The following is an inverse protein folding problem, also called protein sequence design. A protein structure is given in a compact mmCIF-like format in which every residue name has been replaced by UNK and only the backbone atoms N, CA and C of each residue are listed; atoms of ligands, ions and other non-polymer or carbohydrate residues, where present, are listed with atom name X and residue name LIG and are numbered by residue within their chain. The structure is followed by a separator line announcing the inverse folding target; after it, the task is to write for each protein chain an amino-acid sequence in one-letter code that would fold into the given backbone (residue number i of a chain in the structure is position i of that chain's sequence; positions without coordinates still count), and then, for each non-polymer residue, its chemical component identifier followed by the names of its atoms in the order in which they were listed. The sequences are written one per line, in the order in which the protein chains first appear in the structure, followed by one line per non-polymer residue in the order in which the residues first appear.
data_IF_795239055102
#
_entry.id   IF_795239055102
#
_cell.length_a   1.000
_cell.length_b   1.000
_cell.length_c   1.000
_cell.angle_alpha   90.00
_cell.angle_beta   90.00
_cell.angle_gamma   90.00
#
_symmetry.space_group_name_H-M   'P 1'
#
loop_
_entity.id
_entity.type
_entity.pdbx_description
1 polymer ?
#
# COMPACT_ATOMS: atom_id res chain seq x y z
N UNK A 1 -26.89 -0.40 4.87
CA UNK A 1 -25.85 1.05 5.62
C UNK A 1 -24.51 0.32 5.81
N UNK A 2 -24.68 -1.02 6.32
CA UNK A 2 -22.96 -1.38 6.83
C UNK A 2 -21.87 -1.38 5.12
N UNK A 3 -22.66 -2.26 4.16
CA UNK A 3 -22.17 -2.48 2.78
C UNK A 3 -21.59 -1.07 2.18
N UNK A 4 -22.59 0.11 2.25
CA UNK A 4 -21.86 1.29 1.12
C UNK A 4 -20.80 1.88 2.12
N UNK A 5 -20.63 1.47 3.80
CA UNK A 5 -19.05 1.80 4.46
C UNK A 5 -18.01 0.90 3.71
N UNK A 6 -18.38 -0.40 3.77
CA UNK A 6 -17.12 -1.11 3.11
C UNK A 6 -16.94 -0.97 1.64
N UNK A 7 -17.84 -0.61 1.04
CA UNK A 7 -17.57 -0.49 -0.54
C UNK A 7 -16.88 1.14 -1.29
N UNK A 8 -17.42 1.85 0.24
CA UNK A 8 -16.38 3.30 0.61
C UNK A 8 -14.88 2.63 0.92
N UNK A 9 -14.81 1.77 1.86
CA UNK A 9 -12.84 2.02 2.31
C UNK A 9 -12.52 1.41 1.44
N UNK A 10 -13.08 0.13 0.48
CA UNK A 10 -12.44 -0.37 -0.41
C UNK A 10 -12.07 0.55 -1.81
N UNK A 11 -12.75 0.96 -2.11
CA UNK A 11 -12.65 2.44 -2.64
C UNK A 11 -11.45 3.66 -2.72
N UNK A 12 -11.36 3.98 -1.41
CA UNK A 12 -10.27 4.57 -0.75
C UNK A 12 -8.79 4.11 -0.66
N UNK A 13 -9.04 2.41 -0.13
CA UNK A 13 -8.02 1.44 -0.41
C UNK A 13 -7.04 1.64 -1.23
N UNK A 14 -8.36 1.49 -2.38
CA UNK A 14 -7.48 0.97 -3.88
C UNK A 14 -6.28 2.51 -4.54
N UNK A 15 -7.00 3.67 -3.92
CA UNK A 15 -6.63 4.53 -4.64
C UNK A 15 -5.82 5.26 -3.83
N UNK A 16 -5.67 4.82 -2.80
CA UNK A 16 -4.82 5.25 -1.34
C UNK A 16 -2.88 3.99 -1.77
N UNK A 17 -3.46 3.34 -1.88
CA UNK A 17 -2.35 2.11 -1.99
C UNK A 17 -1.57 2.62 -2.94
N UNK A 18 -1.71 2.71 -4.01
CA UNK A 18 -1.52 3.30 -5.42
C UNK A 18 -0.75 4.39 -5.21
N UNK A 19 -0.77 5.69 -4.57
CA UNK A 19 -0.85 7.10 -4.08
C UNK A 19 0.70 6.56 -3.35
N UNK A 20 0.37 5.92 -2.21
CA UNK A 20 1.22 5.79 -1.26
C UNK A 20 2.80 4.82 -1.67
N UNK A 21 2.30 3.83 -2.58
CA UNK A 21 3.28 3.40 -3.06
C UNK A 21 4.06 4.02 -3.95
N UNK A 22 3.26 4.39 -4.75
CA UNK A 22 4.29 5.21 -6.07
C UNK A 22 4.85 6.68 -5.38
N UNK A 23 4.12 7.37 -4.66
CA UNK A 23 5.16 8.56 -4.01
C UNK A 23 6.13 7.72 -2.70
N UNK A 24 6.46 6.55 -2.28
CA UNK A 24 7.03 6.02 -1.44
C UNK A 24 8.50 5.49 -2.63
N UNK A 25 7.93 5.21 -3.97
CA UNK A 25 8.86 4.90 -5.02
C UNK A 25 9.66 6.05 -5.59
N UNK A 26 9.32 6.90 -5.40
CA UNK A 26 9.65 8.70 -6.15
C UNK A 26 10.53 8.98 -4.68
N UNK A 27 10.19 8.87 -3.67
CA UNK A 27 10.92 9.05 -1.99
C UNK A 27 12.19 8.27 -2.17
N UNK A 28 11.96 6.69 -2.37
CA UNK A 28 13.46 6.31 -2.72
C UNK A 28 14.12 6.40 -3.50
N UNK A 29 13.65 7.15 -4.34
CA UNK A 29 15.12 6.81 -5.87
C UNK A 29 15.02 8.48 -5.94
N UNK A 30 14.34 9.46 -5.36
CA UNK A 30 15.15 10.84 -5.13
C UNK A 30 15.43 11.57 -3.79
N UNK A 31 14.82 11.01 -2.89
CA UNK A 31 15.13 11.49 -1.59
C UNK A 31 15.93 11.20 -0.52
N UNK A 32 15.69 9.61 -0.89
CA UNK A 32 16.31 8.77 0.32
C UNK A 32 18.29 8.90 0.37
N UNK A 33 18.40 8.71 -0.51
CA UNK A 33 20.31 8.58 -0.65
C UNK A 33 20.57 10.22 -0.44
N UNK A 34 19.71 10.93 -0.41
CA UNK A 34 20.14 12.61 -0.31
C UNK A 34 20.50 12.65 1.41
N UNK A 35 19.74 11.84 1.94
CA UNK A 35 19.32 11.93 3.55
C UNK A 35 20.59 11.45 4.39
N UNK A 36 21.28 12.44 4.73
CA UNK A 36 22.57 11.63 5.69
C UNK A 36 22.63 11.06 6.87
N UNK A 37 23.27 9.86 7.11
CA UNK A 37 23.25 9.26 8.54
C UNK A 37 24.15 9.34 9.12
N UNK A 38 24.29 9.92 10.51
CA UNK A 38 25.03 10.34 11.27
C UNK A 38 26.13 9.14 11.56
N UNK A 39 27.39 9.93 11.86
CA UNK A 39 28.88 9.25 11.95
C UNK A 39 28.35 8.42 13.57
N UNK A 40 28.53 6.77 13.38
CA UNK A 40 28.20 6.20 14.15
C UNK A 40 27.10 5.21 14.23
N UNK A 41 26.04 5.82 13.75
CA UNK A 41 24.46 5.37 13.64
C UNK A 41 24.18 4.61 12.59
N UNK A 42 23.56 3.54 12.93
CA UNK A 42 23.09 2.35 11.50
C UNK A 42 22.40 2.82 11.07
N UNK A 43 21.32 3.63 11.28
CA UNK A 43 20.05 4.18 10.82
C UNK A 43 19.79 5.39 10.66
N UNK A 44 19.67 6.16 9.46
CA UNK A 44 19.24 7.42 9.77
C UNK A 44 17.77 8.17 9.25
N UNK A 45 17.50 8.71 9.60
CA UNK A 45 16.04 9.39 9.28
C UNK A 45 15.73 9.60 8.23
N UNK A 46 16.28 9.06 6.62
CA UNK A 46 15.37 8.11 5.91
C UNK A 46 15.21 6.74 5.68
N UNK A 47 15.59 5.90 6.32
CA UNK A 47 15.42 4.66 7.22
C UNK A 47 13.80 4.80 7.94
N UNK A 48 13.81 5.55 8.47
CA UNK A 48 12.45 5.78 9.32
C UNK A 48 11.29 6.18 8.00
N UNK A 49 11.24 7.20 7.84
CA UNK A 49 10.88 7.56 6.74
C UNK A 49 10.31 6.73 5.35
N UNK A 50 11.63 5.97 4.84
CA UNK A 50 11.02 4.29 3.81
C UNK A 50 10.39 3.01 5.09
N UNK A 51 10.69 3.62 5.98
CA UNK A 51 9.87 2.38 6.35
C UNK A 51 8.55 2.33 7.35
N UNK A 52 7.86 3.84 7.00
CA UNK A 52 6.58 4.78 7.14
C UNK A 52 6.40 4.31 6.06
N UNK A 53 7.13 4.27 4.36
CA UNK A 53 6.38 4.53 3.56
C UNK A 53 5.69 3.06 3.74
N UNK A 54 6.52 1.81 3.54
CA UNK A 54 6.69 0.95 4.05
C UNK A 54 5.24 -0.21 5.08
N UNK A 55 5.10 0.44 6.12
CA UNK A 55 4.10 0.15 6.71
C UNK A 55 2.78 1.05 6.78
N UNK A 56 2.79 2.38 5.77
CA UNK A 56 1.53 2.56 5.08
C UNK A 56 0.76 1.68 4.00
N UNK A 57 2.14 1.57 3.24
CA UNK A 57 1.20 0.72 2.12
C UNK A 57 0.78 -0.64 2.53
N UNK A 58 1.13 -1.71 3.54
CA UNK A 58 0.88 -2.85 4.29
C UNK A 58 -0.05 -2.37 4.69
N UNK A 59 -0.71 -1.12 5.66
CA UNK A 59 -1.96 -1.07 6.46
C UNK A 59 -3.24 -0.52 5.20
N UNK A 60 -2.99 0.23 4.45
CA UNK A 60 -3.68 0.05 3.39
C UNK A 60 -4.11 -1.16 2.63
N UNK A 61 -3.27 -2.16 2.46
CA UNK A 61 -3.79 -3.46 1.80
C UNK A 61 -4.72 -3.94 2.73
N UNK A 62 -4.34 -4.26 4.03
CA UNK A 62 -4.68 -4.98 4.99
C UNK A 62 -6.32 -4.60 5.30
N UNK A 63 -6.37 -2.94 5.32
CA UNK A 63 -7.70 -2.31 5.33
C UNK A 63 -8.17 -3.01 3.95
N UNK A 64 -7.61 -2.73 2.99
CA UNK A 64 -8.62 -3.54 1.66
C UNK A 64 -8.89 -5.04 1.83
N UNK A 65 -8.20 -5.79 2.13
CA UNK A 65 -8.50 -6.87 2.24
C UNK A 65 -9.44 -7.24 3.21
N UNK A 66 -9.67 -6.79 4.30
CA UNK A 66 -10.80 -6.82 5.38
C UNK A 66 -12.10 -6.30 4.60
N UNK A 67 -12.27 -5.18 4.08
CA UNK A 67 -12.98 -4.64 3.40
C UNK A 67 -13.77 -5.87 2.04
N UNK A 68 -12.56 -6.33 1.55
CA UNK A 68 -13.21 -7.21 0.67
C UNK A 68 -13.75 -8.51 1.20
N UNK A 69 -12.76 -9.33 2.17
CA UNK A 69 -14.06 -10.50 2.68
C UNK A 69 -15.25 -9.75 3.43
N UNK A 70 -15.34 -8.64 3.89
CA UNK A 70 -16.34 -8.17 4.72
C UNK A 70 -17.89 -8.29 3.73
N UNK A 71 -17.30 -7.73 2.31
CA UNK A 71 -18.17 -7.46 1.37
C UNK A 71 -18.39 -8.90 0.79
N UNK A 72 -17.76 -9.84 0.54
CA UNK A 72 -17.49 -11.24 -0.44
C UNK A 72 -18.51 -12.30 1.11
N UNK A 73 -18.51 -11.95 1.99
CA UNK A 73 -19.15 -12.76 3.36
C UNK A 73 -20.78 -12.17 3.43
N UNK A 74 -20.61 -10.82 3.49
CA UNK A 74 -22.30 -10.49 3.53
C UNK A 74 -22.90 -10.07 1.97
N UNK A 75 -22.22 -10.17 0.74
CA UNK A 75 -23.23 -9.91 0.37
C UNK A 75 -22.38 -10.93 -1.42
N UNK A 76 -22.85 -12.62 -0.92
CA UNK A 76 -22.58 -13.35 -1.52
C UNK A 76 -22.92 -13.44 -3.52
N UNK A 77 -23.90 -12.75 -3.81
CA UNK A 77 -24.53 -12.90 -4.96
C UNK A 77 -24.20 -11.66 -5.61
N UNK A 78 -24.49 -10.77 -5.31
CA UNK A 78 -24.50 -9.41 -6.07
C UNK A 78 -22.80 -8.89 -6.37
N UNK A 79 -21.57 -8.81 -5.15
CA UNK A 79 -20.42 -7.95 -5.32
C UNK A 79 -19.29 -8.43 -5.30
N UNK A 80 -19.67 -9.86 -5.17
CA UNK A 80 -18.23 -10.84 -5.04
C UNK A 80 -17.38 -10.50 -6.03
N UNK A 81 -17.78 -10.53 -7.63
CA UNK A 81 -16.35 -10.62 -8.24
C UNK A 81 -16.35 -8.80 -8.27
N UNK A 82 -16.54 -8.22 -7.77
CA UNK A 82 -16.43 -6.57 -7.49
C UNK A 82 -15.19 -6.60 -6.60
N UNK A 83 -15.49 -6.68 -5.76
CA UNK A 83 -15.13 -7.42 -4.36
C UNK A 83 -13.35 -7.95 -4.56
N UNK A 84 -13.30 -8.95 -4.99
CA UNK A 84 -11.97 -9.68 -5.68
C UNK A 84 -11.42 -8.76 -6.68
N UNK A 85 -11.84 -8.11 -7.55
CA UNK A 85 -11.10 -7.45 -8.92
C UNK A 85 -10.60 -6.54 -7.84
N UNK A 86 -11.47 -5.56 -6.66
CA UNK A 86 -10.74 -4.51 -6.02
C UNK A 86 -9.66 -4.77 -5.27
N UNK A 87 -9.71 -6.27 -4.67
CA UNK A 87 -8.17 -6.58 -3.84
C UNK A 87 -6.97 -6.96 -4.91
N UNK A 88 -7.33 -7.89 -5.72
CA UNK A 88 -6.51 -7.67 -6.60
C UNK A 88 -5.66 -6.82 -7.23
N UNK A 89 -6.24 -5.38 -7.44
CA UNK A 89 -5.62 -3.89 -7.71
C UNK A 89 -5.16 -3.70 -6.58
N UNK A 90 -5.92 -3.74 -5.31
CA UNK A 90 -5.03 -3.50 -4.36
C UNK A 90 -3.47 -4.16 -4.12
N UNK A 91 -3.52 -5.59 -4.03
CA UNK A 91 -2.25 -6.30 -4.29
C UNK A 91 -1.67 -6.27 -5.63
N UNK A 92 -1.94 -5.23 -6.50
CA UNK A 92 -0.97 -5.28 -7.47
C UNK A 92 -0.04 -3.91 -7.30
N UNK A 93 -0.91 -2.87 -6.63
CA UNK A 93 -0.09 -2.28 -5.76
C UNK A 93 1.04 -2.67 -4.55
N UNK A 94 0.65 -3.36 -3.78
CA UNK A 94 1.58 -3.64 -2.84
C UNK A 94 2.41 -4.46 -3.18
N UNK A 95 2.13 -5.44 -4.45
CA UNK A 95 3.45 -6.54 -4.87
C UNK A 95 4.27 -5.46 -5.98
N UNK A 96 3.96 -4.41 -6.51
CA UNK A 96 4.42 -3.79 -7.46
C UNK A 96 5.22 -2.75 -6.27
N UNK A 97 4.87 -2.52 -5.70
CA UNK A 97 5.96 -1.68 -4.27
C UNK A 97 7.07 -2.19 -4.01
N UNK A 98 6.36 -3.72 -3.38
CA UNK A 98 7.82 -4.00 -3.42
C UNK A 98 8.72 -4.60 -4.06
N UNK A 99 8.36 -5.32 -5.16
CA UNK A 99 9.10 -5.39 -6.31
C UNK A 99 10.18 -4.29 -6.94
N UNK A 100 9.49 -3.17 -7.12
CA UNK A 100 10.31 -2.16 -7.75
C UNK A 100 11.39 -2.07 -6.35
N UNK A 101 10.98 -1.78 -4.94
CA UNK A 101 11.90 -1.36 -4.08
C UNK A 101 12.85 -2.33 -3.90
N UNK A 102 13.03 -3.47 -4.06
CA UNK A 102 13.93 -5.07 -3.83
C UNK A 102 14.92 -4.93 -5.04
N UNK A 103 14.10 -4.49 -6.48
CA UNK A 103 14.89 -4.18 -7.05
C UNK A 103 15.92 -3.92 -7.56
N UNK A 104 17.15 -3.76 -8.03
CA UNK A 104 18.09 -2.35 -8.26
C UNK A 104 17.64 -1.69 -9.06
N UNK A 105 16.33 -1.49 -9.51
CA UNK A 105 15.70 -0.36 -10.24
C UNK A 105 15.57 0.93 -9.87
N UNK A 106 15.74 1.38 -8.63
CA UNK A 106 15.89 2.27 -7.72
C UNK A 106 16.72 2.95 -7.25
N UNK A 107 18.54 1.98 -7.51
CA UNK A 107 19.27 2.03 -7.76
C UNK A 107 20.60 1.35 -8.45
#
# INVERSE_FOLDING_TARGET
MIESKFDKLLAYSIASIHFFAFSGLIYRSQIYGNIPVSAGDAYGLGDVIDLLFVFIVVVIWCCALISSVALTLFNVKANWFTSLKALLYATVGLVGYFFVKDSNLLF
#
